data_IF_333529132051
#
_entry.id   IF_333529132051
#
_cell.length_a   1.000
_cell.length_b   1.000
_cell.length_c   1.000
_cell.angle_alpha   90.00
_cell.angle_beta   90.00
_cell.angle_gamma   90.00
#
_symmetry.space_group_name_H-M   'P 1'
#
loop_
_entity.id
_entity.type
_entity.pdbx_description
1 polymer ?
#
# COMPACT_ATOMS: atom_id res chain seq x y z
N UNK A 1 -28.32 -0.94 7.32
CA UNK A 1 -28.30 -0.87 5.64
C UNK A 1 -26.70 -1.91 5.46
N UNK A 2 -26.74 -2.71 5.49
CA UNK A 2 -25.77 -3.82 5.26
C UNK A 2 -25.45 -3.88 3.98
N UNK A 3 -26.61 -4.21 3.22
CA UNK A 3 -26.61 -4.63 1.90
C UNK A 3 -25.96 -2.91 1.19
N UNK A 4 -26.25 -1.79 1.75
CA UNK A 4 -25.46 -0.50 1.21
C UNK A 4 -23.97 -1.07 1.06
N UNK A 5 -23.98 -0.97 2.91
CA UNK A 5 -22.33 -1.34 2.81
C UNK A 5 -21.59 -2.18 1.88
N UNK A 6 -22.66 -3.48 1.60
CA UNK A 6 -21.70 -4.32 0.87
C UNK A 6 -21.31 -4.18 -0.75
N UNK A 7 -22.72 -3.32 -1.15
CA UNK A 7 -22.34 -3.02 -2.46
C UNK A 7 -21.33 -1.67 -2.77
N UNK A 8 -20.94 -0.94 -1.51
CA UNK A 8 -20.18 0.46 -1.20
C UNK A 8 -18.60 -0.58 -1.39
N UNK A 9 -18.90 -1.40 -0.79
CA UNK A 9 -17.23 -2.35 -0.56
C UNK A 9 -16.74 -3.17 -1.50
N UNK A 10 -17.57 -3.51 -2.59
CA UNK A 10 -17.43 -3.72 -3.77
C UNK A 10 -16.92 -2.97 -4.45
N UNK A 11 -17.78 -2.09 -5.06
CA UNK A 11 -17.16 -0.83 -5.73
C UNK A 11 -15.68 -0.18 -5.05
N UNK A 12 -15.27 -0.09 -3.98
CA UNK A 12 -14.04 0.56 -3.36
C UNK A 12 -12.86 -0.61 -3.85
N UNK A 13 -13.20 -2.12 -3.45
CA UNK A 13 -12.53 -3.03 -3.79
C UNK A 13 -12.23 -3.01 -5.72
N UNK A 14 -13.25 -2.47 -6.27
CA UNK A 14 -12.30 -2.13 -7.47
C UNK A 14 -11.23 -0.75 -8.17
N UNK A 15 -12.12 -0.15 -7.40
CA UNK A 15 -10.73 1.17 -6.79
C UNK A 15 -9.85 0.92 -6.58
N UNK A 16 -9.70 -0.07 -5.56
CA UNK A 16 -8.12 -0.03 -5.34
C UNK A 16 -7.75 -0.98 -5.55
N UNK A 17 -7.92 -2.05 -7.05
CA UNK A 17 -6.90 -2.57 -7.98
C UNK A 17 -7.02 -1.58 -8.60
N UNK A 18 -6.97 -0.23 -8.65
CA UNK A 18 -6.91 0.44 -10.21
C UNK A 18 -5.47 1.38 -9.98
N UNK A 19 -4.08 1.02 -10.26
CA UNK A 19 -2.78 1.80 -10.46
C UNK A 19 -3.01 3.35 -10.37
N UNK A 20 -3.93 3.98 -11.21
CA UNK A 20 -3.57 5.11 -11.17
C UNK A 20 -4.44 5.84 -10.37
N UNK A 21 -5.42 5.23 -9.41
CA UNK A 21 -5.77 5.95 -8.16
C UNK A 21 -5.14 5.91 -7.18
N UNK A 22 -4.15 4.78 -7.21
CA UNK A 22 -3.15 4.66 -6.06
C UNK A 22 -2.70 6.19 -6.47
N UNK A 23 -1.78 6.16 -7.63
CA UNK A 23 -0.97 7.33 -7.79
C UNK A 23 -1.27 8.51 -7.68
N UNK A 24 -2.96 8.48 -8.31
CA UNK A 24 -3.62 10.11 -7.68
C UNK A 24 -3.30 10.44 -6.46
N UNK A 25 -3.88 9.69 -5.70
CA UNK A 25 -3.76 9.56 -4.39
C UNK A 25 -2.68 9.75 -3.83
N UNK A 26 -1.40 9.09 -4.22
CA UNK A 26 -0.22 9.82 -3.75
C UNK A 26 0.13 11.51 -3.87
N UNK A 27 -0.05 11.51 -5.09
CA UNK A 27 0.20 13.51 -5.91
C UNK A 27 -0.37 14.04 -4.48
N UNK A 28 -1.63 13.62 -3.91
CA UNK A 28 -2.26 14.39 -3.03
C UNK A 28 -1.94 14.14 -1.62
N UNK A 29 -1.66 13.53 -1.70
CA UNK A 29 -0.90 13.09 -0.15
C UNK A 29 0.71 13.79 0.26
N UNK A 30 0.93 14.19 -1.25
CA UNK A 30 2.35 14.42 -1.25
C UNK A 30 2.26 15.88 -1.05
N UNK A 31 1.40 16.59 -1.81
CA UNK A 31 0.74 17.69 -1.87
C UNK A 31 0.28 18.24 -0.17
N UNK A 32 -0.42 17.48 0.12
CA UNK A 32 -0.62 17.60 1.94
C UNK A 32 0.41 17.24 2.71
N UNK A 33 1.79 16.67 2.40
CA UNK A 33 2.74 16.72 3.59
C UNK A 33 2.44 15.44 4.21
N UNK A 34 1.75 14.67 3.87
CA UNK A 34 1.29 13.00 4.17
C UNK A 34 2.08 12.41 3.81
N UNK A 35 3.52 12.80 3.72
CA UNK A 35 5.04 11.71 3.52
C UNK A 35 4.78 10.22 3.29
N UNK A 36 4.45 9.77 4.53
CA UNK A 36 3.73 8.40 5.23
C UNK A 36 2.77 7.85 4.08
N UNK A 37 1.82 8.26 4.01
CA UNK A 37 0.59 7.94 3.43
C UNK A 37 0.99 8.11 2.00
N UNK A 38 1.81 9.24 1.01
CA UNK A 38 2.71 9.09 0.04
C UNK A 38 3.25 7.99 0.21
N UNK A 39 3.76 7.37 0.69
CA UNK A 39 5.02 5.82 0.13
C UNK A 39 3.93 4.97 0.14
N UNK A 40 3.01 4.64 1.56
CA UNK A 40 2.57 3.95 1.09
C UNK A 40 1.13 3.70 0.46
N UNK A 41 0.67 4.95 -0.62
CA UNK A 41 -0.08 4.68 -1.46
C UNK A 41 1.19 4.68 -2.77
N UNK A 42 2.51 4.92 -2.80
CA UNK A 42 2.87 4.49 -4.16
C UNK A 42 3.42 3.14 -3.84
N UNK A 43 3.24 2.49 -2.52
CA UNK A 43 3.73 1.04 -2.44
C UNK A 43 2.53 0.14 -2.82
N UNK A 44 1.12 0.44 -2.80
CA UNK A 44 0.21 -0.11 -3.27
C UNK A 44 0.01 -0.03 -5.35
N UNK A 45 0.58 1.22 -5.36
CA UNK A 45 0.57 1.51 -7.24
C UNK A 45 1.70 0.87 -7.66
N UNK A 46 2.74 0.04 -6.94
CA UNK A 46 3.71 -0.32 -7.52
C UNK A 46 3.60 -1.91 -7.07
N UNK A 47 2.35 -2.58 -6.06
CA UNK A 47 2.09 -3.87 -6.27
C UNK A 47 1.10 -4.15 -7.30
N UNK A 48 0.51 -3.39 -7.80
CA UNK A 48 -0.16 -3.07 -8.55
C UNK A 48 0.22 -3.34 -10.13
N UNK A 49 1.25 -2.96 -10.57
CA UNK A 49 1.91 -3.21 -11.59
C UNK A 49 3.03 -4.31 -11.66
N UNK A 50 3.03 -5.21 -10.21
CA UNK A 50 3.67 -6.14 -10.09
C UNK A 50 5.61 -6.11 -9.80
N UNK A 51 5.39 -4.69 -9.74
CA UNK A 51 6.45 -4.05 -9.44
C UNK A 51 6.86 -4.53 -7.50
N UNK A 52 7.10 -5.65 -7.32
CA UNK A 52 7.23 -5.99 -5.70
C UNK A 52 7.95 -5.31 -5.01
N UNK A 53 9.69 -4.81 -5.71
CA UNK A 53 10.96 -4.65 -4.91
C UNK A 53 10.68 -3.29 -4.90
N UNK A 54 10.23 -2.55 -5.63
CA UNK A 54 9.37 -1.00 -6.03
C UNK A 54 8.98 -0.93 -4.69
N UNK A 55 7.69 -1.76 -4.25
CA UNK A 55 6.78 -1.36 -3.08
C UNK A 55 7.02 -1.56 -1.91
N UNK A 56 8.55 -2.66 -2.13
CA UNK A 56 9.08 -3.18 -0.65
C UNK A 56 9.98 -1.53 -0.37
N UNK A 57 10.37 -1.30 -1.63
CA UNK A 57 11.14 0.24 -1.34
C UNK A 57 10.16 1.41 -0.20
N UNK A 58 9.42 1.58 -0.96
CA UNK A 58 8.54 2.34 -0.79
C UNK A 58 8.24 2.39 1.08
N UNK A 59 7.63 0.77 1.04
CA UNK A 59 7.13 0.96 2.82
C UNK A 59 8.42 1.13 3.65
N UNK A 60 9.17 0.81 2.82
CA UNK A 60 11.05 0.68 3.86
C UNK A 60 11.05 2.02 4.17
N UNK A 61 10.93 2.84 3.32
CA UNK A 61 11.30 4.65 3.43
C UNK A 61 9.94 5.04 4.14
N UNK A 62 8.71 3.93 4.10
CA UNK A 62 7.21 5.02 5.49
C UNK A 62 7.89 4.40 6.72
N UNK A 63 8.36 3.03 6.76
CA UNK A 63 8.44 2.38 8.17
C UNK A 63 9.25 3.21 9.10
N UNK A 64 10.84 4.47 7.88
CA UNK A 64 11.94 5.12 8.74
C UNK A 64 11.09 6.64 8.89
N UNK A 65 9.87 6.58 9.01
CA UNK A 65 9.07 8.29 8.82
C UNK A 65 8.07 7.47 10.08
N UNK A 66 7.89 6.22 10.21
CA UNK A 66 6.88 6.38 11.41
C UNK A 66 7.46 5.29 12.82
N UNK A 67 9.10 5.94 12.37
CA UNK A 67 9.31 5.45 14.06
C UNK A 67 8.60 5.45 15.49
N UNK A 68 7.92 6.95 15.47
CA UNK A 68 7.19 7.04 16.88
C UNK A 68 5.78 6.68 16.70
N UNK A 69 5.64 5.52 15.71
CA UNK A 69 4.00 5.62 15.76
C UNK A 69 3.96 4.57 15.31
N UNK A 70 3.99 3.46 16.90
CA UNK A 70 3.38 2.02 17.16
C UNK A 70 2.25 1.33 15.58
N UNK A 71 1.28 1.48 15.95
CA UNK A 71 0.39 1.03 15.00
C UNK A 71 0.58 1.10 13.30
N UNK A 72 1.55 2.37 13.05
CA UNK A 72 1.66 2.31 11.74
C UNK A 72 2.52 1.67 11.22
N UNK A 73 3.59 1.65 12.13
CA UNK A 73 4.56 0.62 11.77
C UNK A 73 4.55 -0.55 11.71
N UNK A 74 4.03 -1.04 12.59
CA UNK A 74 3.62 -2.89 12.92
C UNK A 74 3.00 -3.15 11.43
N UNK A 75 1.20 -2.11 11.10
CA UNK A 75 1.08 -2.29 10.00
C UNK A 75 1.93 -2.63 8.51
N UNK A 76 2.58 -1.38 8.34
CA UNK A 76 3.33 -1.32 7.25
C UNK A 76 4.70 -2.50 7.35
N UNK A 77 5.09 -2.70 8.78
CA UNK A 77 6.23 -4.05 8.59
C UNK A 77 4.97 -5.45 8.49
N UNK A 78 4.26 -5.89 8.76
CA UNK A 78 3.30 -6.75 8.21
C UNK A 78 2.97 -6.86 6.55
N UNK A 79 3.09 -5.74 5.97
CA UNK A 79 2.59 -5.91 4.52
C UNK A 79 4.08 -6.18 4.23
N UNK A 80 5.52 -5.56 4.84
CA UNK A 80 6.40 -5.89 4.36
C UNK A 80 6.78 -7.49 4.17
N UNK A 81 6.32 -8.14 5.43
CA UNK A 81 6.68 -9.35 5.48
C UNK A 81 5.97 -9.90 4.54
N UNK A 82 4.49 -9.64 3.75
CA UNK A 82 3.93 -10.38 3.36
C UNK A 82 3.98 -10.54 2.36
N UNK A 83 4.46 -9.34 1.87
CA UNK A 83 5.61 -9.26 0.20
C UNK A 83 6.24 -10.29 0.18
N UNK A 84 7.15 -9.53 1.24
CA UNK A 84 8.73 -10.97 1.01
C UNK A 84 8.17 -12.45 0.67
N UNK A 85 7.35 -12.61 1.54
CA UNK A 85 6.97 -14.07 1.84
C UNK A 85 6.39 -14.70 0.68
N UNK A 86 5.63 -13.69 -0.55
CA UNK A 86 4.91 -13.86 -1.47
C UNK A 86 5.67 -13.69 -2.76
N UNK A 87 7.18 -13.44 -2.29
CA UNK A 87 8.71 -13.12 -3.58
C UNK A 87 9.13 -14.58 -3.77
N UNK A 88 9.29 -14.82 -2.46
CA UNK A 88 10.28 -16.06 -1.91
C UNK A 88 9.48 -17.80 -2.52
N UNK A 89 7.55 -17.55 -2.34
CA UNK A 89 7.04 -18.27 -2.47
C UNK A 89 7.19 -18.65 -4.32
N UNK A 90 7.03 -17.27 -5.09
CA UNK A 90 7.64 -17.11 -6.79
C UNK A 90 8.49 -18.13 -6.83
N UNK A 91 9.61 -17.98 -5.92
CA UNK A 91 11.17 -18.35 -6.03
C UNK A 91 11.13 -19.52 -6.06
N UNK A 92 10.40 -19.61 -5.16
CA UNK A 92 10.28 -21.70 -4.67
C UNK A 92 10.13 -22.24 -5.22
N UNK A 93 9.40 -22.01 -6.72
CA UNK A 93 8.81 -22.88 -7.81
C UNK A 93 9.99 -23.26 -9.31
#
# INVERSE_FOLDING_TARGET
>A
DSERSRGLGDVYKRQNDNPELWFLLSEIQRSSKNIVGYHQSRAEYFLLLGQNEEALNQLEFALKLTKNNFQVSESIMTKIIKIKKELENSRGL
#
